data_IF_899619038483
#
_entry.id   IF_899619038483
#
_cell.length_a   1.000
_cell.length_b   1.000
_cell.length_c   1.000
_cell.angle_alpha   90.00
_cell.angle_beta   90.00
_cell.angle_gamma   90.00
#
_symmetry.space_group_name_H-M   'P 1'
#
loop_
_entity.id
_entity.type
_entity.pdbx_description
1 polymer ?
#
# COMPACT_ATOMS: atom_id res chain seq x y z
N UNK A 1 -8.13 7.08 7.61
CA UNK A 1 -6.80 7.22 7.26
C UNK A 1 -6.16 5.80 6.87
N UNK A 2 -6.25 5.20 5.78
CA UNK A 2 -6.00 4.27 4.78
C UNK A 2 -4.53 3.57 5.19
N UNK A 3 -4.24 2.35 6.39
CA UNK A 3 -3.00 2.14 6.37
C UNK A 3 -2.32 1.26 5.05
N UNK A 4 -1.81 2.02 3.78
CA UNK A 4 -0.97 2.14 2.85
C UNK A 4 0.20 1.27 3.29
N UNK A 5 -0.16 -0.25 2.93
CA UNK A 5 0.90 -1.13 3.03
C UNK A 5 2.39 -0.59 2.18
N UNK A 6 3.70 -0.13 2.89
CA UNK A 6 4.49 0.35 1.66
C UNK A 6 5.22 -0.70 0.67
N UNK A 7 4.76 -0.20 -0.37
CA UNK A 7 5.06 -1.22 -1.48
C UNK A 7 6.16 -1.55 -1.16
N UNK A 8 6.34 -3.27 -1.23
CA UNK A 8 7.95 -4.18 -1.29
C UNK A 8 8.84 -3.60 -2.24
N UNK A 9 9.80 -2.35 -1.35
CA UNK A 9 11.21 -2.48 -1.55
C UNK A 9 11.95 -3.66 -1.51
N UNK A 10 12.61 -3.77 -2.72
CA UNK A 10 13.58 -4.95 -2.45
C UNK A 10 14.91 -4.00 -2.11
N UNK A 11 14.74 -4.22 -0.47
CA UNK A 11 16.19 -3.67 0.52
C UNK A 11 16.97 -4.13 -0.42
N UNK A 12 18.09 -3.52 -0.93
CA UNK A 12 19.49 -4.04 -1.52
C UNK A 12 20.23 -4.14 -0.14
N UNK A 13 20.69 -5.34 0.23
CA UNK A 13 22.10 -5.13 1.03
C UNK A 13 23.14 -5.27 1.10
N UNK A 14 23.77 -4.42 1.33
CA UNK A 14 25.30 -3.89 1.44
C UNK A 14 25.66 -4.64 1.95
N UNK A 15 26.53 -5.84 2.30
CA UNK A 15 27.57 -6.87 2.75
C UNK A 15 28.65 -6.11 3.20
N UNK A 16 28.53 -5.32 3.74
CA UNK A 16 30.00 -4.61 4.47
C UNK A 16 30.34 -5.68 5.01
N UNK A 17 31.63 -5.40 5.14
CA UNK A 17 32.81 -6.93 6.11
C UNK A 17 32.52 -6.69 7.62
N UNK A 18 32.07 -5.46 8.03
CA UNK A 18 31.04 -5.41 9.49
C UNK A 18 30.07 -6.42 9.41
N UNK A 19 29.23 -6.03 8.52
CA UNK A 19 27.89 -7.10 8.66
C UNK A 19 28.26 -8.00 8.44
N UNK A 20 29.24 -8.74 7.62
CA UNK A 20 29.57 -10.12 7.69
C UNK A 20 30.45 -10.20 9.01
N UNK A 21 31.21 -10.04 9.73
CA UNK A 21 31.44 -9.79 10.95
C UNK A 21 30.36 -10.71 11.99
N UNK A 22 29.32 -9.85 11.64
CA UNK A 22 27.92 -9.69 12.68
C UNK A 22 27.21 -11.03 12.62
N UNK A 23 27.57 -11.65 11.18
CA UNK A 23 27.10 -13.61 11.18
C UNK A 23 27.29 -14.22 11.67
N UNK A 24 26.74 -14.82 12.72
CA UNK A 24 26.95 -16.19 13.55
C UNK A 24 27.61 -15.63 14.74
N UNK A 25 27.73 -14.38 15.29
CA UNK A 25 27.83 -13.33 16.77
C UNK A 25 26.58 -13.70 17.35
N UNK A 26 25.43 -12.94 16.88
CA UNK A 26 24.16 -12.72 16.92
C UNK A 26 23.28 -13.59 16.25
N UNK A 27 22.01 -13.15 16.41
CA UNK A 27 20.79 -14.19 15.40
C UNK A 27 20.67 -13.55 14.66
N UNK A 28 20.07 -14.49 13.38
CA UNK A 28 20.11 -13.73 11.62
C UNK A 28 18.79 -12.72 11.91
N UNK A 29 17.67 -13.03 13.21
CA UNK A 29 16.66 -12.01 13.37
C UNK A 29 17.49 -10.56 13.92
N UNK A 30 18.68 -10.73 15.03
CA UNK A 30 18.96 -9.71 15.29
C UNK A 30 19.92 -8.38 14.38
N UNK A 31 20.81 -9.20 13.52
CA UNK A 31 21.90 -8.76 12.15
C UNK A 31 20.27 -8.19 11.20
N UNK A 32 19.57 -8.94 11.22
CA UNK A 32 18.15 -8.47 10.22
C UNK A 32 17.61 -6.72 11.18
N UNK A 33 17.54 -6.90 12.30
CA UNK A 33 17.34 -5.89 12.55
C UNK A 33 17.80 -4.66 12.77
N UNK A 34 19.23 -5.02 13.18
CA UNK A 34 20.48 -4.04 12.54
C UNK A 34 20.49 -2.96 11.16
N UNK A 35 20.73 -4.21 9.75
CA UNK A 35 20.87 -3.51 8.69
C UNK A 35 19.61 -3.18 8.21
N UNK A 36 18.25 -3.40 8.59
CA UNK A 36 16.83 -2.76 8.60
C UNK A 36 16.51 -4.13 7.37
N UNK A 37 15.73 -5.35 7.45
CA UNK A 37 16.01 -6.54 6.86
C UNK A 37 14.88 -7.52 7.03
N UNK A 38 14.74 -8.49 6.17
CA UNK A 38 14.31 -9.96 6.68
C UNK A 38 15.59 -11.08 7.41
N UNK A 39 15.20 -11.72 8.68
CA UNK A 39 15.64 -12.53 8.92
C UNK A 39 16.11 -13.43 7.84
N UNK A 40 15.23 -13.60 6.68
CA UNK A 40 15.78 -14.88 5.92
C UNK A 40 16.74 -14.46 4.83
N UNK A 41 17.23 -13.33 4.20
CA UNK A 41 18.18 -13.09 3.81
C UNK A 41 19.43 -13.00 4.31
N UNK A 42 19.53 -12.42 5.35
CA UNK A 42 20.63 -13.01 6.75
C UNK A 42 20.59 -14.37 6.25
N UNK A 43 19.70 -15.15 6.71
CA UNK A 43 20.26 -16.19 6.57
C UNK A 43 21.08 -17.49 5.79
N UNK A 44 19.88 -16.64 4.27
CA UNK A 44 20.49 -17.13 2.99
C UNK A 44 21.99 -16.76 2.82
N UNK A 45 22.46 -15.63 3.55
CA UNK A 45 24.07 -15.24 3.47
C UNK A 45 24.83 -15.58 4.29
N UNK A 46 24.55 -16.19 5.48
CA UNK A 46 25.49 -16.68 6.44
C UNK A 46 25.16 -18.20 5.58
N UNK A 47 24.18 -18.77 5.23
CA UNK A 47 24.93 -20.24 4.36
C UNK A 47 25.56 -19.99 3.36
N UNK A 48 25.24 -18.89 2.41
CA UNK A 48 26.43 -18.87 0.99
C UNK A 48 27.21 -19.20 1.72
N UNK A 49 28.06 -18.02 2.98
CA UNK A 49 29.63 -17.92 3.07
C UNK A 49 29.46 -19.05 4.63
N UNK A 50 29.34 -20.38 4.29
CA UNK A 50 28.87 -21.57 5.08
C UNK A 50 29.57 -21.22 6.70
N UNK A 51 28.74 -20.40 7.42
CA UNK A 51 28.58 -19.92 8.88
C UNK A 51 28.23 -20.51 9.25
N UNK A 52 28.30 -20.83 10.68
CA UNK A 52 27.22 -21.65 11.39
C UNK A 52 26.17 -20.94 11.98
N UNK A 53 24.92 -21.24 12.38
CA UNK A 53 23.66 -20.38 13.07
C UNK A 53 24.32 -20.01 14.23
N UNK A 54 24.06 -18.97 15.01
CA UNK A 54 24.29 -18.52 16.54
C UNK A 54 23.47 -19.37 17.11
N UNK A 55 24.01 -19.92 18.27
CA UNK A 55 23.29 -20.46 18.86
C UNK A 55 23.77 -19.48 20.33
N UNK A 56 22.61 -19.30 21.12
CA UNK A 56 22.97 -18.63 21.94
C UNK A 56 22.64 -19.69 23.62
N UNK A 57 23.67 -19.24 24.49
CA UNK A 57 24.21 -20.02 25.52
C UNK A 57 22.83 -20.64 25.99
N UNK A 58 22.93 -21.87 26.78
CA UNK A 58 21.64 -22.51 27.03
C UNK A 58 21.17 -21.70 28.29
N UNK A 59 19.66 -20.83 28.47
CA UNK A 59 19.23 -19.68 29.14
C UNK A 59 19.32 -18.21 28.95
N UNK A 60 20.26 -18.34 27.99
CA UNK A 60 20.25 -16.81 27.50
C UNK A 60 19.04 -15.78 26.69
N UNK A 61 17.83 -16.79 26.58
CA UNK A 61 17.03 -16.16 25.76
C UNK A 61 16.71 -15.19 26.82
N UNK A 62 16.22 -14.25 26.72
CA UNK A 62 15.10 -12.82 27.31
C UNK A 62 14.26 -13.16 26.60
N UNK A 63 13.05 -14.30 26.81
CA UNK A 63 11.67 -14.08 26.15
C UNK A 63 11.00 -15.32 27.13
N UNK A 64 9.56 -15.36 27.39
CA UNK A 64 9.01 -16.52 27.66
C UNK A 64 9.43 -17.57 26.96
N UNK A 65 10.01 -18.07 27.72
CA UNK A 65 10.28 -19.85 27.11
C UNK A 65 9.11 -20.54 27.29
N UNK A 66 8.97 -20.81 26.09
CA UNK A 66 7.76 -21.92 25.99
C UNK A 66 7.23 -22.61 27.61
N UNK A 67 6.26 -22.90 28.01
CA UNK A 67 6.63 -23.33 29.06
C UNK A 67 6.64 -24.95 28.99
N UNK A 68 8.00 -25.78 29.03
CA UNK A 68 8.44 -26.96 28.86
C UNK A 68 7.30 -28.03 29.43
N UNK A 69 6.14 -28.31 29.00
CA UNK A 69 5.11 -29.27 28.87
C UNK A 69 5.50 -30.13 29.66
N UNK A 70 5.26 -30.75 30.68
CA UNK A 70 6.33 -31.61 31.03
C UNK A 70 5.12 -32.88 30.94
N UNK A 71 5.96 -33.87 29.88
CA UNK A 71 4.99 -35.15 29.53
C UNK A 71 4.57 -36.27 30.74
N UNK A 72 3.73 -35.80 31.49
CA UNK A 72 3.33 -37.03 32.69
C UNK A 72 3.24 -38.23 31.39
N UNK A 73 3.10 -38.95 32.78
CA UNK A 73 2.70 -40.65 32.17
C UNK A 73 1.16 -40.89 31.47
N UNK A 74 0.51 -40.04 32.39
CA UNK A 74 -1.20 -39.58 31.64
C UNK A 74 -1.30 -38.79 30.43
N UNK A 75 -0.39 -37.52 30.48
CA UNK A 75 -0.64 -37.05 29.25
C UNK A 75 -0.17 -38.05 28.01
N UNK A 76 1.26 -38.93 28.14
CA UNK A 76 1.32 -40.06 26.95
C UNK A 76 0.63 -40.40 26.94
N UNK A 77 -0.59 -41.49 27.63
CA UNK A 77 -1.21 -42.15 27.79
C UNK A 77 -2.42 -41.80 27.00
N UNK A 78 -2.54 -40.57 26.76
CA UNK A 78 -3.81 -40.22 26.29
C UNK A 78 -3.31 -39.84 24.69
N UNK A 79 -1.98 -39.90 24.09
CA UNK A 79 -1.61 -39.79 22.94
C UNK A 79 -2.24 -41.17 22.57
N UNK A 80 -2.74 -40.65 20.78
CA UNK A 80 -3.18 -41.72 20.11
C UNK A 80 -4.70 -42.30 20.47
N UNK A 81 -5.26 -41.77 21.45
CA UNK A 81 -7.16 -42.31 22.29
C UNK A 81 -7.78 -41.56 21.61
N UNK A 82 -7.52 -39.55 21.81
CA UNK A 82 -8.09 -39.11 20.91
C UNK A 82 -7.79 -38.17 20.34
N UNK A 83 -8.23 -37.24 19.04
CA UNK A 83 -7.77 -36.68 17.98
C UNK A 83 -6.23 -35.35 18.92
N UNK A 84 -5.55 -35.18 18.00
CA UNK A 84 -4.02 -34.24 18.65
C UNK A 84 -4.92 -32.94 18.81
N UNK A 85 -6.00 -32.39 18.07
CA UNK A 85 -6.92 -31.17 18.87
C UNK A 85 -7.78 -31.23 19.97
N UNK A 86 -8.11 -32.82 20.39
CA UNK A 86 -8.92 -32.40 21.37
C UNK A 86 -8.34 -32.42 22.69
N UNK A 87 -6.68 -33.47 22.60
CA UNK A 87 -5.74 -33.67 23.19
C UNK A 87 -4.73 -32.37 23.32
N UNK A 88 -4.83 -31.57 22.71
CA UNK A 88 -4.31 -30.06 23.03
C UNK A 88 -5.07 -28.94 23.44
N UNK A 89 -6.75 -29.10 23.32
CA UNK A 89 -7.51 -29.02 24.21
C UNK A 89 -7.07 -29.25 25.84
N UNK A 90 -7.48 -30.39 25.63
CA UNK A 90 -7.35 -30.79 27.35
C UNK A 90 -6.14 -30.81 28.12
N UNK A 91 -4.91 -30.41 27.54
CA UNK A 91 -3.62 -30.12 27.76
C UNK A 91 -3.18 -28.80 27.70
N UNK A 92 -3.88 -27.75 27.35
CA UNK A 92 -3.55 -26.49 26.63
C UNK A 92 -2.54 -26.23 26.39
N UNK A 93 -2.20 -27.29 25.11
CA UNK A 93 -1.17 -27.26 23.95
C UNK A 93 -1.90 -26.55 22.64
N UNK A 94 -0.69 -26.51 21.82
CA UNK A 94 -0.98 -26.74 20.23
C UNK A 94 -1.09 -27.76 19.79
N UNK A 95 -1.94 -28.54 19.02
CA UNK A 95 -2.02 -29.54 18.35
C UNK A 95 -0.98 -29.87 17.15
N UNK A 96 -0.54 -29.36 16.73
CA UNK A 96 1.45 -29.57 16.38
C UNK A 96 2.04 -29.82 17.59
N UNK A 97 2.02 -29.43 18.62
CA UNK A 97 2.91 -30.00 19.91
C UNK A 97 2.58 -31.33 20.47
N UNK A 98 0.96 -31.90 20.48
CA UNK A 98 0.98 -33.13 20.67
C UNK A 98 1.19 -33.91 19.05
N UNK A 99 1.20 -33.61 18.08
CA UNK A 99 1.29 -34.12 17.00
C UNK A 99 3.33 -34.42 16.56
N UNK A 100 3.52 -33.67 17.18
CA UNK A 100 4.98 -33.84 17.67
C UNK A 100 5.43 -34.93 18.01
N UNK A 101 4.82 -35.08 19.46
CA UNK A 101 5.09 -35.87 20.46
C UNK A 101 4.33 -37.19 20.11
N UNK A 102 3.26 -37.64 19.23
CA UNK A 102 3.06 -38.73 19.14
C UNK A 102 3.67 -39.07 18.06
N UNK A 103 4.05 -38.35 17.45
CA UNK A 103 5.18 -39.09 16.21
C UNK A 103 6.22 -39.83 16.82
N UNK A 104 7.04 -38.80 17.50
CA UNK A 104 8.10 -39.05 18.44
C UNK A 104 7.99 -40.35 19.41
N UNK A 105 6.69 -40.74 19.27
CA UNK A 105 6.73 -42.57 19.91
C UNK A 105 6.19 -42.74 19.07
N UNK A 106 6.02 -43.16 18.18
CA UNK A 106 5.62 -43.97 17.09
C UNK A 106 4.31 -43.92 16.88
N UNK A 107 3.15 -43.55 17.76
CA UNK A 107 2.19 -43.55 17.94
C UNK A 107 1.16 -42.97 16.51
N UNK A 108 0.27 -44.00 15.66
CA UNK A 108 -0.27 -43.22 14.74
C UNK A 108 -1.76 -42.59 15.14
N UNK A 109 -1.38 -41.14 14.60
CA UNK A 109 -2.59 -40.23 15.10
C UNK A 109 -4.23 -40.77 14.24
N UNK A 110 -5.24 -40.75 15.37
CA UNK A 110 -6.30 -41.01 15.16
C UNK A 110 -7.09 -39.50 14.62
N UNK A 111 -6.65 -39.35 13.36
CA UNK A 111 -7.28 -38.75 12.12
C UNK A 111 -8.78 -38.71 12.24
N UNK A 112 -9.99 -37.43 12.29
CA UNK A 112 -11.07 -37.54 11.92
C UNK A 112 -11.22 -38.56 10.35
N UNK A 113 -12.40 -39.29 10.23
CA UNK A 113 -12.61 -39.28 9.13
C UNK A 113 -13.53 -38.77 8.75
N UNK A 114 -12.97 -37.89 7.54
CA UNK A 114 -13.95 -36.61 7.12
C UNK A 114 -14.76 -37.53 5.89
N UNK A 115 -16.27 -37.29 5.96
CA UNK A 115 -16.98 -38.32 5.32
C UNK A 115 -16.68 -37.31 3.63
N UNK A 116 -16.30 -39.12 2.96
CA UNK A 116 -16.22 -38.63 2.08
C UNK A 116 -17.50 -37.88 1.06
N UNK A 117 -16.87 -36.73 0.14
CA UNK A 117 -18.10 -35.41 -0.65
C UNK A 117 -19.03 -36.90 -1.07
N UNK A 118 -20.19 -36.45 -1.05
CA UNK A 118 -21.52 -37.21 -2.14
C UNK A 118 -21.27 -36.35 -3.40
N UNK A 119 -20.66 -36.26 -4.60
CA UNK A 119 -20.58 -35.28 -6.00
C UNK A 119 -22.13 -35.88 -6.52
N UNK A 120 -22.86 -34.82 -6.59
CA UNK A 120 -24.30 -34.73 -7.21
C UNK A 120 -23.72 -35.26 -8.65
N UNK A 121 -24.68 -36.70 -9.09
CA UNK A 121 -24.63 -37.20 -10.23
C UNK A 121 -24.20 -36.17 -11.66
N UNK A 122 -25.35 -34.99 -11.71
CA UNK A 122 -25.44 -33.83 -12.98
C UNK A 122 -23.62 -33.07 -12.76
N UNK A 123 -23.03 -33.00 -11.47
CA UNK A 123 -21.70 -32.26 -11.45
C UNK A 123 -20.52 -33.54 -11.86
N UNK A 124 -20.52 -34.80 -12.07
CA UNK A 124 -19.38 -35.72 -12.26
C UNK A 124 -19.15 -35.49 -13.38
N UNK A 125 -20.35 -35.31 -14.57
CA UNK A 125 -19.71 -34.56 -16.37
C UNK A 125 -18.81 -33.91 -15.65
N UNK A 126 -18.75 -32.71 -15.57
CA UNK A 126 -18.25 -31.96 -15.10
C UNK A 126 -16.65 -31.52 -14.46
N UNK A 127 -16.50 -33.07 -13.68
CA UNK A 127 -15.15 -32.90 -12.92
C UNK A 127 -14.01 -32.69 -14.29
N UNK A 128 -13.14 -31.96 -14.36
CA UNK A 128 -12.11 -31.81 -15.32
C UNK A 128 -12.10 -31.29 -16.67
N UNK A 129 -13.89 -30.42 -16.52
CA UNK A 129 -14.38 -29.91 -17.72
C UNK A 129 -14.27 -28.42 -16.64
N UNK A 130 -14.77 -28.32 -15.80
CA UNK A 130 -15.14 -27.00 -14.62
C UNK A 130 -13.84 -27.31 -13.74
N UNK A 131 -13.59 -25.56 -12.93
CA UNK A 131 -12.28 -25.78 -12.20
C UNK A 131 -13.09 -26.21 -10.53
N UNK A 132 -12.19 -26.99 -10.18
CA UNK A 132 -12.60 -27.40 -8.73
C UNK A 132 -13.22 -26.64 -7.70
N UNK A 133 -12.90 -24.85 -8.10
CA UNK A 133 -13.65 -24.21 -7.29
C UNK A 133 -14.99 -23.96 -7.61
N UNK A 134 -15.45 -23.68 -8.75
CA UNK A 134 -16.87 -23.45 -9.34
C UNK A 134 -17.79 -25.11 -8.70
N UNK A 135 -17.26 -26.58 -8.91
CA UNK A 135 -18.15 -27.26 -8.73
C UNK A 135 -17.85 -26.63 -7.42
N UNK A 136 -16.94 -26.52 -6.63
CA UNK A 136 -16.97 -26.65 -5.19
C UNK A 136 -17.54 -25.56 -4.57
N UNK A 137 -18.25 -24.28 -5.42
CA UNK A 137 -19.03 -23.37 -5.04
C UNK A 137 -20.68 -23.68 -4.96
N UNK A 138 -20.77 -24.16 -6.02
CA UNK A 138 -22.53 -25.64 -6.20
C UNK A 138 -22.90 -26.10 -5.18
N UNK A 139 -21.53 -27.09 -4.72
CA UNK A 139 -22.23 -28.07 -3.92
C UNK A 139 -22.00 -27.73 -2.24
N UNK A 140 -21.17 -25.82 -2.46
CA UNK A 140 -20.87 -25.76 -1.06
C UNK A 140 -19.90 -26.36 -0.06
N UNK A 141 -18.90 -27.03 -0.87
CA UNK A 141 -17.34 -27.92 -0.10
C UNK A 141 -15.97 -26.64 -0.82
N UNK A 142 -15.44 -27.57 0.44
CA UNK A 142 -14.04 -26.76 -0.11
C UNK A 142 -13.47 -27.50 -1.76
N UNK A 143 -13.06 -26.38 -2.19
CA UNK A 143 -12.58 -26.81 -3.44
C UNK A 143 -11.29 -27.88 -3.41
N UNK A 144 -10.44 -27.80 -2.37
CA UNK A 144 -9.19 -28.96 -2.32
C UNK A 144 -10.43 -30.82 -1.95
N UNK A 145 -11.12 -30.53 -0.89
CA UNK A 145 -12.19 -31.73 -1.29
C UNK A 145 -12.74 -32.57 -2.63
N UNK A 146 -13.14 -31.17 -3.81
CA UNK A 146 -13.27 -31.95 -5.14
C UNK A 146 -12.06 -32.20 -5.55
N UNK A 147 -11.14 -31.30 -5.57
CA UNK A 147 -9.71 -31.75 -5.66
C UNK A 147 -9.37 -33.27 -5.51
N UNK A 148 -9.65 -33.68 -4.18
CA UNK A 148 -9.67 -35.17 -3.95
C UNK A 148 -10.02 -35.81 -4.44
N UNK A 149 -11.49 -35.67 -4.36
CA UNK A 149 -12.71 -36.36 -5.09
C UNK A 149 -12.39 -36.51 -6.83
N UNK A 150 -11.77 -35.84 -7.50
CA UNK A 150 -11.26 -35.88 -8.99
C UNK A 150 -10.10 -36.73 -9.14
N UNK A 151 -8.92 -36.27 -7.83
CA UNK A 151 -7.72 -37.03 -7.73
C UNK A 151 -8.11 -38.92 -7.51
N UNK A 152 -8.86 -38.42 -6.93
CA UNK A 152 -9.06 -40.52 -6.80
C UNK A 152 -9.68 -41.03 -7.92
N UNK A 153 -10.39 -40.75 -8.71
CA UNK A 153 -10.91 -41.29 -9.59
C UNK A 153 -9.89 -41.04 -11.24
N UNK A 154 -8.43 -40.23 -10.54
CA UNK A 154 -7.57 -40.17 -11.90
C UNK A 154 -7.93 -38.70 -12.74
N UNK A 155 -9.15 -38.49 -12.68
CA UNK A 155 -9.40 -37.17 -13.61
C UNK A 155 -8.34 -35.94 -13.51
N UNK A 156 -8.06 -35.46 -14.70
CA UNK A 156 -6.83 -34.43 -14.75
C UNK A 156 -7.42 -33.49 -14.55
N UNK A 157 -6.90 -32.08 -13.55
CA UNK A 157 -7.24 -31.46 -13.35
C UNK A 157 -8.34 -30.57 -15.09
N UNK A 158 -8.62 -29.59 -14.56
CA UNK A 158 -8.88 -28.83 -16.23
C UNK A 158 -7.81 -27.91 -15.58
N UNK A 159 -7.08 -27.75 -17.01
CA UNK A 159 -5.76 -27.00 -16.81
C UNK A 159 -6.41 -25.46 -17.20
N UNK A 160 -7.67 -25.16 -17.34
CA UNK A 160 -8.56 -24.36 -17.79
C UNK A 160 -8.96 -23.07 -16.39
N UNK A 161 -7.91 -22.99 -15.49
CA UNK A 161 -8.58 -21.73 -14.76
C UNK A 161 -8.10 -20.71 -15.04
N UNK A 162 -7.62 -20.47 -16.61
CA UNK A 162 -7.23 -19.40 -17.48
C UNK A 162 -8.15 -19.75 -18.62
N UNK A 163 -8.59 -20.75 -19.02
CA UNK A 163 -9.41 -20.59 -20.15
C UNK A 163 -10.14 -19.00 -20.73
N UNK A 164 -9.95 -18.94 -21.54
CA UNK A 164 -10.36 -17.78 -22.35
C UNK A 164 -11.82 -18.02 -22.88
N UNK A 165 -13.35 -17.42 -23.07
CA UNK A 165 -14.14 -17.83 -23.72
C UNK A 165 -14.11 -18.21 -25.39
N UNK A 166 -14.10 -19.16 -25.82
CA UNK A 166 -13.77 -18.73 -27.22
C UNK A 166 -14.37 -17.87 -27.95
N UNK A 167 -15.58 -17.32 -27.67
CA UNK A 167 -15.85 -16.11 -28.25
C UNK A 167 -14.93 -14.73 -27.97
N UNK A 168 -14.02 -15.01 -26.98
CA UNK A 168 -12.84 -13.60 -26.45
C UNK A 168 -11.10 -13.58 -27.15
N UNK A 169 -11.36 -15.16 -27.53
CA UNK A 169 -9.89 -15.86 -28.46
C UNK A 169 -9.98 -14.35 -29.46
N UNK A 170 -10.79 -14.69 -30.46
CA UNK A 170 -10.27 -13.86 -31.84
C UNK A 170 -10.88 -12.11 -31.47
N UNK A 171 -10.51 -11.90 -30.07
CA UNK A 171 -10.73 -10.32 -29.46
C UNK A 171 -9.62 -9.57 -29.12
N UNK A 172 -8.82 -11.06 -28.87
CA UNK A 172 -7.41 -10.63 -28.30
C UNK A 172 -6.86 -9.85 -29.18
N UNK A 173 -5.99 -8.35 -28.96
CA UNK A 173 -5.30 -7.47 -29.51
C UNK A 173 -6.06 -6.80 -30.49
N UNK A 174 -7.60 -6.75 -30.50
CA UNK A 174 -8.54 -5.63 -31.18
C UNK A 174 -8.69 -4.37 -30.09
N UNK A 175 -8.86 -4.91 -28.74
CA UNK A 175 -9.12 -3.86 -27.69
C UNK A 175 -8.25 -3.68 -26.56
N UNK A 176 -7.97 -2.97 -25.40
CA UNK A 176 -7.24 -2.98 -24.73
C UNK A 176 -7.55 -4.36 -23.53
N UNK A 177 -6.41 -5.18 -23.35
CA UNK A 177 -6.45 -6.29 -22.08
C UNK A 177 -7.37 -6.14 -21.39
N UNK A 178 -7.56 -4.55 -20.95
CA UNK A 178 -7.96 -4.28 -19.23
C UNK A 178 -9.97 -4.11 -19.79
N UNK A 179 -10.04 -3.87 -20.76
CA UNK A 179 -11.37 -3.51 -21.26
C UNK A 179 -11.73 -5.29 -21.69
N UNK A 180 -10.86 -6.14 -22.60
CA UNK A 180 -11.42 -7.14 -22.63
C UNK A 180 -11.72 -7.84 -21.79
N UNK A 181 -10.78 -8.23 -20.27
CA UNK A 181 -10.74 -8.59 -19.35
C UNK A 181 -12.12 -8.31 -18.43
N UNK A 182 -12.51 -7.15 -18.86
CA UNK A 182 -14.01 -6.88 -18.00
C UNK A 182 -14.76 -7.30 -18.92
N UNK A 183 -15.19 -7.06 -20.13
CA UNK A 183 -15.75 -7.91 -21.11
C UNK A 183 -16.45 -9.46 -20.33
N UNK A 184 -15.25 -10.14 -20.45
CA UNK A 184 -15.30 -11.48 -20.44
C UNK A 184 -15.24 -11.82 -18.83
N UNK A 185 -15.23 -10.81 -17.38
CA UNK A 185 -15.35 -11.51 -16.15
C UNK A 185 -14.18 -12.08 -16.27
N UNK A 186 -12.84 -12.04 -16.31
CA UNK A 186 -11.45 -12.39 -16.39
C UNK A 186 -10.19 -11.92 -15.68
N UNK A 187 -9.45 -12.08 -15.56
CA UNK A 187 -7.88 -11.38 -15.06
C UNK A 187 -7.61 -10.97 -16.14
N UNK A 188 -6.81 -9.81 -16.33
CA UNK A 188 -6.18 -8.68 -16.97
C UNK A 188 -5.15 -9.49 -17.65
N UNK A 189 -4.09 -10.39 -16.79
CA UNK A 189 -3.59 -11.46 -16.24
C UNK A 189 -3.79 -12.67 -17.24
N UNK A 190 -4.84 -13.22 -17.28
CA UNK A 190 -5.51 -14.32 -18.40
C UNK A 190 -5.48 -13.65 -19.51
N UNK A 191 -5.74 -12.65 -19.67
CA UNK A 191 -5.89 -12.00 -21.12
C UNK A 191 -4.47 -11.94 -21.79
N UNK A 192 -3.35 -11.18 -20.85
CA UNK A 192 -1.94 -10.91 -21.45
C UNK A 192 -1.49 -12.38 -21.76
N UNK A 193 -1.34 -13.42 -20.55
CA UNK A 193 -0.91 -14.93 -21.48
C UNK A 193 -1.56 -15.49 -21.87
N UNK A 194 -2.70 -15.42 -22.50
CA UNK A 194 -3.28 -15.89 -23.55
C UNK A 194 -2.77 -15.05 -24.82
N UNK A 195 -3.05 -13.78 -25.38
CA UNK A 195 -2.24 -13.09 -25.68
C UNK A 195 -0.85 -13.58 -26.40
N UNK A 196 0.08 -13.43 -25.04
CA UNK A 196 1.33 -13.82 -25.61
C UNK A 196 1.54 -15.17 -25.74
N UNK A 197 0.62 -16.27 -25.55
CA UNK A 197 0.65 -17.61 -25.92
C UNK A 197 0.46 -17.65 -27.31
N UNK A 198 -0.46 -16.74 -28.40
CA UNK A 198 -0.98 -17.02 -29.45
C UNK A 198 0.20 -15.99 -30.19
N UNK A 199 0.95 -15.00 -29.29
CA UNK A 199 2.20 -14.47 -30.38
C UNK A 199 1.23 -12.98 -30.83
N UNK A 200 0.39 -12.65 -30.50
CA UNK A 200 -0.72 -11.64 -30.68
C UNK A 200 -0.21 -10.29 -30.06
N UNK A 201 0.62 -9.00 -30.66
CA UNK A 201 1.29 -8.29 -29.66
C UNK A 201 0.31 -7.15 -28.86
N UNK A 202 0.68 -6.77 -28.47
CA UNK A 202 -0.02 -6.01 -27.71
C UNK A 202 -1.02 -4.84 -27.93
N UNK A 203 -2.36 -4.61 -27.20
CA UNK A 203 -3.06 -3.72 -28.62
C UNK A 203 -2.57 -2.28 -28.14
N UNK A 204 -1.75 -1.66 -28.95
CA UNK A 204 -0.78 -0.43 -29.02
C UNK A 204 -2.03 0.61 -29.68
N UNK A 205 -2.92 1.46 -28.65
CA UNK A 205 -3.60 2.88 -29.18
C UNK A 205 -2.48 3.53 -30.19
N UNK A 206 -1.10 3.23 -30.06
CA UNK A 206 -0.37 3.99 -31.08
C UNK A 206 -0.74 3.63 -32.57
N UNK A 207 -1.63 2.67 -33.36
CA UNK A 207 -2.58 2.96 -34.53
C UNK A 207 -3.53 3.31 -35.12
N UNK A 208 -3.65 4.25 -33.93
CA UNK A 208 -4.79 5.73 -34.16
C UNK A 208 -4.62 6.60 -35.23
N UNK A 209 -4.79 6.13 -36.43
CA UNK A 209 -4.85 7.29 -37.35
C UNK A 209 -5.59 8.25 -36.74
N UNK A 210 -5.32 9.69 -37.28
CA UNK A 210 -6.16 10.59 -36.57
C UNK A 210 -7.10 10.37 -37.77
N UNK A 211 -8.69 10.50 -37.35
CA UNK A 211 -9.69 10.33 -37.94
C UNK A 211 -9.40 11.65 -38.59
N UNK A 212 -9.71 11.33 -39.96
CA UNK A 212 -10.14 12.53 -40.80
C UNK A 212 -11.56 13.86 -40.52
N UNK A 213 -12.39 13.91 -39.71
CA UNK A 213 -13.24 14.45 -39.20
C UNK A 213 -12.71 15.19 -37.62
N UNK A 214 -11.63 14.62 -37.02
CA UNK A 214 -11.19 15.52 -36.02
C UNK A 214 -9.78 16.36 -36.62
N UNK A 215 -9.19 16.32 -37.49
CA UNK A 215 -8.02 16.91 -37.93
C UNK A 215 -8.45 17.82 -37.69
N UNK A 216 -9.22 19.04 -38.80
CA UNK A 216 -9.32 20.38 -38.42
C UNK A 216 -9.94 20.77 -37.08
N UNK A 217 -9.92 20.03 -35.81
CA UNK A 217 -10.99 19.99 -34.93
C UNK A 217 -9.15 20.58 -33.55
N UNK A 218 -8.09 19.65 -34.17
CA UNK A 218 -7.03 19.92 -33.85
C UNK A 218 -6.17 21.92 -33.74
N UNK A 219 -6.38 22.10 -32.15
CA UNK A 219 -5.75 23.60 -32.48
C UNK A 219 -7.00 24.35 -31.93
N UNK A 220 -8.35 24.09 -32.34
CA UNK A 220 -9.42 25.04 -32.31
C UNK A 220 -9.95 24.51 -30.54
N UNK A 221 -9.70 24.11 -29.81
CA UNK A 221 -9.98 23.82 -28.75
C UNK A 221 -9.34 23.04 -27.76
N UNK A 222 -9.69 23.03 -26.62
CA UNK A 222 -8.41 22.57 -25.35
C UNK A 222 -8.87 21.03 -26.13
N UNK A 223 -7.33 20.51 -25.61
CA UNK A 223 -7.48 19.23 -25.93
C UNK A 223 -7.59 18.33 -24.97
N UNK A 224 -8.16 18.64 -24.00
CA UNK A 224 -8.74 17.73 -22.96
C UNK A 224 -10.20 18.09 -23.32
N UNK A 225 -10.84 19.26 -23.93
CA UNK A 225 -12.19 19.01 -24.06
C UNK A 225 -12.48 18.07 -25.31
N UNK A 226 -11.78 18.26 -26.35
CA UNK A 226 -11.55 17.27 -27.42
C UNK A 226 -11.82 15.94 -27.02
N UNK A 227 -10.45 15.66 -26.36
CA UNK A 227 -10.43 14.50 -25.84
C UNK A 227 -12.02 13.94 -25.01
N UNK A 228 -12.79 14.83 -24.04
CA UNK A 228 -13.72 14.19 -24.15
C UNK A 228 -14.94 13.64 -24.94
N UNK A 229 -14.50 14.50 -25.94
CA UNK A 229 -15.88 14.90 -27.15
C UNK A 229 -15.60 13.26 -28.42
N UNK A 230 -14.65 12.98 -28.15
CA UNK A 230 -14.11 11.58 -28.68
C UNK A 230 -13.89 10.55 -28.19
N UNK A 231 -13.78 10.53 -27.22
CA UNK A 231 -13.69 9.57 -25.77
C UNK A 231 -12.09 8.74 -26.39
N UNK A 232 -11.31 9.64 -25.92
CA UNK A 232 -9.66 9.18 -26.15
C UNK A 232 -9.03 10.15 -25.27
N UNK A 233 -8.10 9.63 -24.52
CA UNK A 233 -6.94 10.30 -24.26
C UNK A 233 -6.64 11.60 -23.98
N UNK A 234 -6.53 13.02 -23.59
CA UNK A 234 -6.09 14.02 -24.03
C UNK A 234 -3.85 13.76 -24.32
N UNK A 235 -3.49 12.37 -23.39
CA UNK A 235 -2.25 12.76 -24.27
C UNK A 235 -1.99 12.12 -25.74
N UNK A 236 -3.18 11.38 -26.48
CA UNK A 236 -3.23 10.81 -28.04
C UNK A 236 -3.51 11.85 -28.34
N UNK A 237 -4.50 13.28 -27.87
CA UNK A 237 -4.24 14.33 -28.94
C UNK A 237 -3.72 14.98 -28.46
N UNK A 238 -2.64 15.43 -27.81
CA UNK A 238 -1.42 15.98 -27.80
C UNK A 238 -0.35 15.53 -28.73
N UNK A 239 -0.38 14.35 -28.56
CA UNK A 239 0.71 13.52 -29.45
C UNK A 239 -0.02 13.95 -31.04
N UNK A 240 -1.12 13.90 -31.43
CA UNK A 240 -1.59 14.14 -33.14
C UNK A 240 -1.66 15.21 -33.44
N UNK A 241 -1.30 16.61 -32.03
CA UNK A 241 -0.90 17.62 -32.34
C UNK A 241 0.11 17.86 -32.62
N UNK A 242 1.03 17.38 -32.32
CA UNK A 242 2.76 17.38 -31.90
C UNK A 242 3.39 16.49 -33.44
N UNK A 243 2.54 15.67 -33.53
CA UNK A 243 2.98 14.96 -35.04
C UNK A 243 2.88 16.24 -36.25
N UNK A 244 1.73 16.67 -36.10
CA UNK A 244 0.71 17.59 -37.70
C UNK A 244 1.44 18.97 -37.04
N UNK A 245 2.38 19.46 -35.99
CA UNK A 245 2.91 20.80 -35.80
C UNK A 245 1.63 21.94 -35.78
N UNK A 246 0.62 21.33 -35.13
CA UNK A 246 -0.24 22.46 -34.80
C UNK A 246 -0.19 22.82 -33.25
N UNK A 247 -0.18 24.14 -33.09
CA UNK A 247 -0.04 24.70 -32.07
C UNK A 247 -1.09 23.97 -30.73
N UNK A 248 -0.26 24.00 -29.36
CA UNK A 248 -1.88 24.33 -28.45
C UNK A 248 -2.68 25.44 -28.40
N UNK A 249 -4.00 25.25 -27.91
CA UNK A 249 -4.83 26.37 -28.14
C UNK A 249 -4.48 27.04 -26.61
N UNK A 250 -4.13 28.15 -27.15
CA UNK A 250 -3.59 29.09 -26.12
C UNK A 250 -4.51 30.71 -25.96
N UNK A 251 -5.99 30.48 -26.19
CA UNK A 251 -6.77 31.82 -26.21
C UNK A 251 -7.86 31.18 -25.33
N UNK A 252 -8.14 31.94 -24.15
CA UNK A 252 -9.53 32.01 -23.51
C UNK A 252 -10.21 32.65 -24.14
N UNK A 253 -11.68 31.91 -24.08
CA UNK A 253 -12.81 32.78 -25.13
C UNK A 253 -13.30 34.34 -24.52
N UNK A 254 -14.03 34.84 -25.65
CA UNK A 254 -14.16 36.32 -24.72
C UNK A 254 -14.98 36.63 -23.49
N UNK A 255 -16.04 35.44 -23.42
CA UNK A 255 -16.45 35.00 -21.99
C UNK A 255 -16.29 35.13 -21.00
N UNK A 256 -15.34 33.68 -21.02
CA UNK A 256 -14.40 33.48 -20.05
C UNK A 256 -13.67 34.51 -19.51
N UNK A 257 -12.52 35.07 -20.40
CA UNK A 257 -12.10 36.20 -20.21
C UNK A 257 -12.44 37.56 -19.28
N UNK A 258 -13.97 37.96 -19.81
CA UNK A 258 -14.57 38.82 -18.91
C UNK A 258 -14.74 37.94 -17.45
N UNK A 259 -14.93 37.22 -17.00
CA UNK A 259 -14.94 36.38 -16.07
C UNK A 259 -13.39 36.46 -15.01
N UNK A 260 -12.44 37.04 -15.63
CA UNK A 260 -10.87 36.94 -15.31
C UNK A 260 -11.27 37.83 -13.96
N UNK A 261 -10.64 37.87 -12.85
CA UNK A 261 -10.68 38.37 -11.59
C UNK A 261 -12.35 38.54 -10.82
N UNK A 262 -13.12 38.16 -11.91
CA UNK A 262 -14.66 37.97 -10.94
C UNK A 262 -15.12 37.10 -10.35
N UNK A 263 -14.32 35.78 -10.77
CA UNK A 263 -14.78 34.61 -10.24
C UNK A 263 -13.18 34.08 -10.58
N UNK A 264 -13.16 33.09 -9.56
CA UNK A 264 -12.24 31.71 -9.10
C UNK A 264 -11.95 31.56 -10.65
N UNK A 265 -10.03 31.15 -10.70
CA UNK A 265 -9.30 30.53 -11.55
C UNK A 265 -9.80 29.09 -12.04
N UNK A 266 -10.19 28.41 -10.80
CA UNK A 266 -10.58 27.24 -10.97
C UNK A 266 -12.18 26.29 -11.88
N UNK A 267 -13.22 27.83 -11.45
CA UNK A 267 -14.86 27.79 -12.02
C UNK A 267 -14.41 27.90 -13.48
N UNK A 268 -13.89 28.91 -13.90
CA UNK A 268 -13.91 29.40 -15.19
C UNK A 268 -12.56 28.07 -15.81
N UNK A 269 -12.21 27.52 -15.22
CA UNK A 269 -11.05 26.51 -16.12
C UNK A 269 -12.04 25.29 -16.01
N UNK A 270 -12.90 24.88 -14.93
CA UNK A 270 -14.23 23.83 -15.51
C UNK A 270 -15.29 24.08 -16.15
N UNK A 271 -15.40 25.38 -16.21
CA UNK A 271 -16.71 25.94 -17.36
C UNK A 271 -15.92 25.73 -19.05
N UNK A 272 -15.06 26.37 -19.00
CA UNK A 272 -13.99 26.39 -20.45
C UNK A 272 -13.64 24.33 -20.20
N UNK A 273 -13.08 23.80 -19.50
CA UNK A 273 -12.48 22.61 -19.95
C UNK A 273 -10.84 22.72 -19.72
N UNK A 274 -10.40 24.01 -18.81
CA UNK A 274 -8.80 23.89 -19.14
C UNK A 274 -7.97 23.52 -17.83
N UNK A 275 -6.99 23.69 -17.70
CA UNK A 275 -6.25 23.78 -16.70
C UNK A 275 -6.24 24.83 -16.15
N UNK A 276 -6.38 24.73 -14.23
CA UNK A 276 -6.66 26.18 -13.75
C UNK A 276 -5.36 26.84 -13.72
N UNK A 277 -3.84 26.14 -13.98
CA UNK A 277 -2.73 26.86 -14.39
C UNK A 277 -2.56 27.65 -15.59
N UNK A 278 -3.54 26.99 -16.62
CA UNK A 278 -3.72 28.41 -17.55
C UNK A 278 -4.49 29.23 -17.85
N UNK A 279 -5.42 29.12 -16.92
CA UNK A 279 -6.32 30.42 -16.56
C UNK A 279 -5.64 31.66 -16.02
N UNK A 280 -4.67 30.91 -15.27
CA UNK A 280 -3.89 31.81 -14.09
C UNK A 280 -2.77 32.14 -14.74
N UNK A 281 -2.09 31.62 -16.24
CA UNK A 281 -1.32 32.18 -16.67
C UNK A 281 -1.99 33.17 -17.88
N UNK A 282 -3.48 33.28 -18.03
CA UNK A 282 -3.88 34.30 -19.05
C UNK A 282 -4.25 35.37 -17.90
N UNK A 283 -4.48 35.04 -16.62
CA UNK A 283 -4.93 36.16 -16.09
C UNK A 283 -3.23 37.16 -15.51
N UNK A 284 -2.75 36.47 -15.65
CA UNK A 284 -1.29 37.26 -14.67
C UNK A 284 -0.70 38.03 -16.26
N UNK A 285 -0.34 37.41 -17.70
CA UNK A 285 -0.49 37.78 -18.68
C UNK A 285 -1.34 39.49 -18.83
N UNK A 286 -2.35 39.37 -18.26
CA UNK A 286 -3.21 40.79 -18.56
C UNK A 286 -3.45 41.35 -17.50
N UNK A 287 -2.88 41.20 -16.00
CA UNK A 287 -2.33 41.90 -15.21
C UNK A 287 -3.47 42.12 -14.47
N UNK A 288 -4.25 41.18 -14.76
CA UNK A 288 -5.93 40.74 -13.64
C UNK A 288 -5.27 40.20 -12.46
N UNK A 289 -5.57 40.63 -11.40
CA UNK A 289 -5.75 40.25 -9.79
C UNK A 289 -6.82 38.64 -9.64
N UNK A 290 -5.98 37.93 -8.87
CA UNK A 290 -7.23 36.80 -8.44
C UNK A 290 -8.19 37.07 -7.37
N UNK A 291 -9.19 36.57 -7.90
CA UNK A 291 -10.65 36.55 -7.35
C UNK A 291 -10.43 36.55 -5.85
N UNK A 292 -10.56 36.98 -5.28
CA UNK A 292 -11.21 37.17 -4.22
C UNK A 292 -9.93 37.57 -2.44
N UNK A 293 -8.72 37.51 -3.30
CA UNK A 293 -7.25 37.89 -2.59
C UNK A 293 -6.81 38.70 -3.25
N UNK A 294 -6.44 40.27 -2.94
CA UNK A 294 -5.24 41.26 -3.33
C UNK A 294 -4.10 40.43 -3.28
N UNK A 295 -3.38 40.24 -3.98
CA UNK A 295 -1.70 39.84 -4.52
C UNK A 295 -0.93 40.25 -3.17
N UNK A 296 -0.73 39.09 -2.07
CA UNK A 296 0.31 38.85 -1.05
C UNK A 296 0.54 40.64 -0.35
N UNK A 297 -0.27 40.80 0.20
CA UNK A 297 -0.17 42.19 1.33
C UNK A 297 1.08 41.71 2.08
N UNK A 298 1.89 42.34 2.30
CA UNK A 298 3.41 42.51 3.24
C UNK A 298 2.90 41.96 4.57
N UNK A 299 3.14 40.89 5.12
CA UNK A 299 2.76 40.46 6.20
C UNK A 299 3.31 41.70 7.66
N UNK A 300 2.04 41.89 8.48
CA UNK A 300 2.25 43.38 9.00
C UNK A 300 2.83 43.05 10.12
N UNK A 301 3.94 44.36 10.55
CA UNK A 301 5.21 44.03 11.03
C UNK A 301 4.41 44.04 12.76
N UNK A 302 3.23 44.76 13.14
CA UNK A 302 2.64 44.88 14.09
C UNK A 302 2.27 43.44 14.86
N UNK A 303 2.12 42.31 13.99
CA UNK A 303 1.48 41.10 13.95
C UNK A 303 2.64 40.04 14.17
N UNK A 304 4.41 40.26 13.98
CA UNK A 304 5.32 39.28 14.42
C UNK A 304 5.00 38.27 15.21
N UNK A 305 4.32 38.93 16.88
CA UNK A 305 3.89 38.28 18.01
C UNK A 305 3.32 37.05 17.50
N UNK A 306 2.50 37.18 16.34
CA UNK A 306 1.50 35.58 16.37
C UNK A 306 1.97 34.71 15.31
N UNK A 307 3.13 34.80 14.71
CA UNK A 307 4.05 33.69 13.88
C UNK A 307 4.49 32.99 15.00
N UNK A 308 3.85 31.54 14.87
CA UNK A 308 4.04 30.26 15.26
C UNK A 308 3.02 30.39 16.69
N UNK A 309 2.25 31.07 16.90
CA UNK A 309 1.09 30.68 17.62
C UNK A 309 0.07 29.89 17.61
N UNK A 310 -0.27 29.82 16.21
CA UNK A 310 -1.57 29.08 15.54
C UNK A 310 -0.90 28.69 14.24
N UNK A 311 -1.58 27.87 13.67
CA UNK A 311 -1.27 27.40 11.80
C UNK A 311 -1.58 28.43 11.14
N UNK A 312 -0.48 27.89 10.27
CA UNK A 312 0.01 29.51 9.47
C UNK A 312 -1.18 29.48 8.08
N UNK A 313 -2.14 28.52 8.55
CA UNK A 313 -3.40 28.61 7.64
C UNK A 313 -4.59 29.42 8.43
N UNK A 314 -4.78 29.43 9.51
CA UNK A 314 -5.35 30.23 10.43
C UNK A 314 -5.34 31.53 10.39
N UNK A 315 -3.83 31.46 10.65
CA UNK A 315 -3.47 33.06 10.89
C UNK A 315 -3.75 33.97 9.36
N UNK A 316 -3.81 33.26 8.32
CA UNK A 316 -3.57 33.90 7.46
C UNK A 316 -5.31 34.35 6.73
N UNK A 317 -5.91 33.59 7.12
CA UNK A 317 -7.03 33.63 7.03
C UNK A 317 -7.72 34.71 8.31
N UNK A 318 -7.21 34.74 9.37
CA UNK A 318 -7.82 35.77 10.08
C UNK A 318 -6.97 37.21 9.85
N UNK A 319 -5.87 37.43 9.28
CA UNK A 319 -5.73 38.62 8.75
C UNK A 319 -6.08 38.92 6.95
N UNK A 320 -6.25 38.13 6.94
CA UNK A 320 -7.10 38.51 5.24
C UNK A 320 -5.79 38.39 4.14
N UNK A 321 -4.67 37.58 4.51
CA UNK A 321 -3.22 37.48 3.78
C UNK A 321 -3.03 36.06 3.26
N UNK A 322 -2.27 35.64 2.08
CA UNK A 322 -1.88 34.77 1.54
C UNK A 322 -1.09 33.84 2.45
N UNK A 323 -1.00 32.57 2.75
CA UNK A 323 -0.80 31.39 3.28
C UNK A 323 0.54 31.29 3.02
N UNK A 324 0.67 31.78 2.03
CA UNK A 324 2.55 31.61 1.38
C UNK A 324 3.23 32.75 2.00
N UNK A 325 2.30 33.94 2.25
CA UNK A 325 3.01 34.92 2.82
C UNK A 325 3.12 34.57 4.41
N UNK A 326 2.64 34.38 5.06
CA UNK A 326 2.60 33.96 6.35
C UNK A 326 3.97 32.73 6.37
N UNK A 327 3.72 31.90 6.18
CA UNK A 327 4.55 30.84 5.64
C UNK A 327 6.52 31.39 5.56
N UNK A 328 6.30 31.78 4.46
CA UNK A 328 7.62 32.54 4.18
C UNK A 328 8.39 34.06 4.95
N UNK A 329 7.03 34.71 6.22
CA UNK A 329 7.43 35.19 7.40
C UNK A 329 8.13 34.45 8.10
N UNK A 330 7.33 33.58 8.58
CA UNK A 330 7.72 32.48 9.48
C UNK A 330 8.70 31.87 9.54
N UNK A 331 9.53 31.67 8.41
CA UNK A 331 10.80 30.58 8.41
C UNK A 331 11.83 31.83 8.00
N UNK A 332 11.43 32.92 7.27
CA UNK A 332 12.60 34.11 7.65
C UNK A 332 12.74 34.63 9.12
N UNK A 333 12.13 34.24 9.72
CA UNK A 333 12.39 34.77 11.14
C UNK A 333 12.44 33.61 11.93
N UNK A 334 12.73 32.01 11.37
CA UNK A 334 13.38 31.01 11.96
C UNK A 334 12.21 30.46 13.17
N UNK A 335 11.31 30.72 12.54
CA UNK A 335 9.78 30.20 14.01
C UNK A 335 9.78 29.02 13.67
N UNK A 336 9.13 27.86 13.91
CA UNK A 336 8.33 26.49 14.25
C UNK A 336 7.20 26.82 14.11
N UNK A 337 6.87 25.75 12.69
CA UNK A 337 5.13 25.84 12.87
C UNK A 337 4.18 25.67 13.82
N UNK A 338 3.34 26.22 14.44
CA UNK A 338 2.59 25.60 15.54
C UNK A 338 1.77 24.40 15.04
N UNK A 339 2.56 23.49 15.86
CA UNK A 339 1.86 21.97 16.06
C UNK A 339 3.07 20.38 15.57
N UNK A 340 4.25 21.57 15.17
CA UNK A 340 5.37 20.65 15.02
C UNK A 340 5.95 20.29 16.33
N UNK A 341 5.52 19.52 17.31
CA UNK A 341 6.60 19.41 18.47
C UNK A 341 7.93 18.36 17.75
N UNK A 342 9.17 19.34 18.31
CA UNK A 342 10.09 18.44 18.00
C UNK A 342 11.37 18.83 19.06
N UNK A 343 11.44 18.06 19.93
CA UNK A 343 12.46 18.67 20.83
C UNK A 343 13.62 18.95 20.04
N UNK A 344 14.53 19.71 20.05
CA UNK A 344 15.86 19.52 19.60
C UNK A 344 16.86 19.60 21.28
N UNK A 345 16.93 18.45 21.75
CA UNK A 345 18.02 18.72 22.66
C UNK A 345 19.39 19.45 22.28
N UNK A 346 19.86 20.67 22.75
CA UNK A 346 21.33 21.23 22.79
C UNK A 346 21.80 20.42 23.25
N UNK A 347 22.80 19.66 22.41
CA UNK A 347 24.22 18.72 23.12
C UNK A 347 25.68 19.57 22.35
N UNK A 348 25.93 20.90 22.83
CA UNK A 348 27.28 20.84 22.95
C UNK A 348 27.78 21.08 24.45
N UNK A 349 28.53 20.32 24.99
CA UNK A 349 29.45 20.10 25.74
C UNK A 349 30.33 21.11 26.19
N UNK A 350 30.71 22.10 27.08
CA UNK A 350 32.01 22.18 27.16
C UNK A 350 32.07 22.62 28.70
N UNK A 351 32.13 21.95 30.00
CA UNK A 351 32.89 21.99 31.12
C UNK A 351 32.94 23.45 31.81
N UNK A 352 32.54 24.02 32.94
CA UNK A 352 33.23 23.89 34.15
C UNK A 352 32.69 24.13 35.29
N UNK A 353 33.40 23.26 36.49
CA UNK A 353 32.89 23.74 37.82
C UNK A 353 31.92 23.87 38.75
N UNK A 354 31.83 22.99 39.30
CA UNK A 354 31.49 23.19 40.85
C UNK A 354 30.48 23.21 41.37
N UNK A 355 29.72 22.06 41.96
CA UNK A 355 29.82 21.60 43.69
C UNK A 355 29.39 22.49 44.75
N UNK A 356 28.60 23.50 45.32
CA UNK A 356 27.99 22.38 45.97
C UNK A 356 26.35 23.06 46.89
N UNK A 357 25.66 22.06 46.55
CA UNK A 357 24.75 22.09 47.83
C UNK A 357 25.02 23.02 49.27
N UNK A 358 23.48 23.40 49.96
CA UNK A 358 23.15 23.28 51.27
C UNK A 358 21.16 23.05 50.77
N UNK A 359 21.18 22.42 51.67
CA UNK A 359 19.47 21.98 51.39
C UNK A 359 19.00 22.20 53.11
N UNK A 360 17.96 22.90 53.24
CA UNK A 360 16.89 22.36 53.79
C UNK A 360 15.82 23.51 54.85
N UNK A 361 14.85 23.16 55.17
CA UNK A 361 13.89 22.36 55.20
C UNK A 361 12.38 23.07 55.46
N UNK A 362 11.33 22.21 55.08
CA UNK A 362 10.21 22.65 56.16
C UNK A 362 8.76 23.28 55.51
N UNK A 363 7.54 22.82 55.52
CA UNK A 363 6.58 21.59 56.40
C UNK A 363 5.35 22.01 55.98
N UNK A 364 4.75 20.71 55.70
CA UNK A 364 3.42 20.05 56.17
C UNK A 364 2.20 21.11 56.51
N UNK A 365 1.16 20.78 55.36
CA UNK A 365 -0.10 20.59 56.42
C UNK A 365 -1.47 20.06 55.13
N UNK A 366 -2.19 19.32 55.65
CA UNK A 366 -3.43 18.61 54.95
C UNK A 366 -4.04 19.05 56.41
N UNK A 367 -5.91 18.96 55.98
CA UNK A 367 -6.90 18.05 55.48
C UNK A 367 -7.56 18.10 54.93
N UNK A 368 -8.58 17.24 54.48
CA UNK A 368 -10.22 16.86 54.33
C UNK A 368 -10.86 17.57 53.32
N UNK A 369 -11.97 16.76 53.30
CA UNK A 369 -13.05 16.09 53.40
C UNK A 369 -13.57 15.87 52.11
N UNK A 370 -14.44 14.55 51.91
CA UNK A 370 -14.69 14.45 50.91
C UNK A 370 -16.53 13.95 51.41
N UNK A 371 -17.61 14.38 51.14
CA UNK A 371 -19.46 14.35 50.77
C UNK A 371 -19.28 13.80 49.76
N UNK A 372 -20.18 12.61 50.23
CA UNK A 372 -21.08 12.12 49.19
C UNK A 372 -22.16 12.62 48.44
N UNK A 373 -22.88 12.21 47.10
CA UNK A 373 -24.07 12.77 46.53
C UNK A 373 -24.18 11.75 45.30
#
# INVERSE_FOLDING_TARGET
MTTGKKPYARVQYDWTPEIIALLGTMSDGAVAAHIGGKAATVQFKRQELKIKPFKPKPGAREGKRRPNFNWTKEALGLLGTKPDSEIAKLLGLSSNTVSHKRRSQGIVGRKPKRDPIVMPEHLIHHLGKWTDAKIAKEIGVSANAVSKYRRRRQIKATIEHNALSPKAIPMLGTMQDAELARMFNVTNTTIHTHRLKLGIPLFISSGMALPDPVRPLLGTMPDGRLAKQIGVSPQVITRWRTELGVEVWNRLPRDAAALLGKVSDSKIAAMVGVSNSFVAKVRIAQGIDSYGLPRSLPFPDDKEHLLGTMTDSKLANQLGISHATVFKRRNRNGIAAAGTNIERRSSTEEMTCGRTLLAEPQAKASPKDQECG
#
